data_IF_803766450536
#
_entry.id   IF_803766450536
#
_cell.length_a   1.000
_cell.length_b   1.000
_cell.length_c   1.000
_cell.angle_alpha   90.00
_cell.angle_beta   90.00
_cell.angle_gamma   90.00
#
_symmetry.space_group_name_H-M   'P 1'
#
loop_
_entity.id
_entity.type
_entity.pdbx_description
1 polymer ?
#
# COMPACT_ATOMS: atom_id res chain seq x y z
N UNK A 1 -45.49 19.16 -30.78
CA UNK A 1 -43.50 19.12 -30.76
C UNK A 1 -43.37 19.41 -29.62
N UNK A 2 -43.31 20.21 -28.20
CA UNK A 2 -42.61 20.08 -27.36
C UNK A 2 -42.90 18.85 -26.70
N UNK A 3 -43.56 18.28 -26.42
CA UNK A 3 -43.62 17.25 -25.44
C UNK A 3 -42.86 15.96 -26.12
N UNK A 4 -42.61 15.77 -27.43
CA UNK A 4 -42.25 14.93 -27.85
C UNK A 4 -40.18 15.71 -27.59
N UNK A 5 -39.91 16.24 -27.56
CA UNK A 5 -38.32 17.15 -27.39
C UNK A 5 -37.94 16.68 -25.60
N UNK A 6 -39.04 17.21 -25.02
CA UNK A 6 -39.11 16.99 -23.71
C UNK A 6 -38.75 15.32 -23.12
N UNK A 7 -39.51 14.41 -23.89
CA UNK A 7 -39.44 13.46 -23.86
C UNK A 7 -37.53 13.00 -24.02
N UNK A 8 -37.47 13.07 -25.30
CA UNK A 8 -36.34 12.83 -25.74
C UNK A 8 -35.48 13.19 -24.65
N UNK A 9 -35.33 14.44 -23.89
CA UNK A 9 -34.13 15.23 -23.33
C UNK A 9 -34.13 14.16 -21.84
N UNK A 10 -35.66 13.87 -21.18
CA UNK A 10 -35.67 12.98 -20.23
C UNK A 10 -35.29 11.83 -20.52
N UNK A 11 -35.54 10.71 -21.12
CA UNK A 11 -34.89 9.52 -21.83
C UNK A 11 -33.58 9.23 -21.42
N UNK A 12 -32.81 11.11 -22.46
CA UNK A 12 -31.31 10.59 -22.82
C UNK A 12 -30.50 11.13 -21.10
N UNK A 13 -30.94 11.92 -20.51
CA UNK A 13 -30.91 12.49 -18.83
C UNK A 13 -31.08 11.27 -18.13
N UNK A 14 -31.85 10.35 -18.24
CA UNK A 14 -31.62 9.01 -17.21
C UNK A 14 -31.07 7.84 -17.88
N UNK A 15 -30.35 7.74 -18.84
CA UNK A 15 -29.78 7.12 -19.83
C UNK A 15 -28.05 7.76 -19.45
N UNK A 16 -28.11 8.88 -19.55
CA UNK A 16 -26.84 9.48 -19.00
C UNK A 16 -26.42 9.04 -17.50
N UNK A 17 -27.38 9.15 -16.49
CA UNK A 17 -27.70 8.62 -14.83
C UNK A 17 -27.37 6.98 -14.45
N UNK A 18 -27.87 6.71 -15.49
CA UNK A 18 -27.45 5.02 -15.34
C UNK A 18 -26.51 4.70 -15.61
N UNK A 19 -25.70 5.35 -17.01
CA UNK A 19 -24.19 5.28 -17.37
C UNK A 19 -23.33 5.91 -15.90
N UNK A 20 -23.94 6.94 -15.56
CA UNK A 20 -23.09 6.98 -14.58
C UNK A 20 -22.27 6.51 -13.24
N UNK A 21 -23.21 5.50 -13.38
CA UNK A 21 -23.54 5.07 -11.76
C UNK A 21 -22.88 3.79 -11.81
N UNK A 22 -22.43 3.28 -12.67
CA UNK A 22 -21.25 2.00 -13.50
C UNK A 22 -19.81 2.40 -13.02
N UNK A 23 -19.22 4.30 -12.38
CA UNK A 23 -18.20 4.16 -12.40
C UNK A 23 -18.03 4.19 -10.52
N UNK A 24 -18.30 2.95 -10.31
CA UNK A 24 -17.52 2.65 -8.85
C UNK A 24 -15.88 2.08 -8.99
N UNK A 25 -15.02 3.05 -8.20
CA UNK A 25 -13.47 2.85 -8.05
C UNK A 25 -13.46 1.97 -6.85
N UNK A 26 -13.32 0.58 -7.11
CA UNK A 26 -13.32 -0.18 -5.83
C UNK A 26 -11.64 -0.13 -5.29
N UNK A 27 -11.42 0.46 -4.50
CA UNK A 27 -10.19 0.48 -3.32
C UNK A 27 -9.35 -0.26 -3.51
N UNK A 28 -8.16 -0.25 -3.83
CA UNK A 28 -7.07 -1.44 -4.59
C UNK A 28 -7.12 -2.45 -3.01
N UNK A 29 -7.70 -3.58 -3.13
CA UNK A 29 -7.37 -4.62 -2.15
C UNK A 29 -6.15 -4.44 -1.63
N UNK A 30 -6.55 -4.24 -0.56
CA UNK A 30 -4.86 -4.45 0.23
C UNK A 30 -4.07 -5.61 0.47
N UNK A 31 -2.42 -5.51 -0.11
CA UNK A 31 -1.82 -6.66 -0.36
C UNK A 31 -1.54 -7.63 1.07
N UNK A 32 -1.32 -9.04 1.12
CA UNK A 32 -0.72 -9.06 2.04
C UNK A 32 1.17 -9.09 2.68
N UNK A 33 1.16 -9.14 3.75
CA UNK A 33 2.02 -8.58 4.14
C UNK A 33 3.85 -9.80 3.39
N UNK A 34 3.08 -10.25 3.06
CA UNK A 34 4.55 -11.32 2.01
C UNK A 34 4.32 -10.17 0.57
N UNK A 35 3.28 -10.24 0.45
CA UNK A 35 3.41 -9.71 -1.15
C UNK A 35 3.73 -8.20 -0.68
N UNK A 36 3.31 -7.32 0.10
CA UNK A 36 3.50 -6.13 0.37
C UNK A 36 5.07 -6.13 0.61
N UNK A 37 5.62 -6.79 1.01
CA UNK A 37 6.91 -6.89 1.96
C UNK A 37 8.02 -8.16 1.36
N UNK A 38 8.29 -8.24 0.42
CA UNK A 38 9.16 -9.66 -0.42
C UNK A 38 10.28 -9.42 0.66
N UNK A 39 10.57 -10.75 1.26
CA UNK A 39 12.02 -10.93 1.95
C UNK A 39 13.06 -11.32 1.22
N UNK A 40 14.30 -11.44 0.91
CA UNK A 40 15.57 -12.13 0.77
C UNK A 40 16.21 -11.79 1.54
N UNK A 41 17.32 -13.71 1.51
CA UNK A 41 18.93 -12.81 2.38
C UNK A 41 19.88 -13.31 1.47
N UNK A 42 21.23 -12.50 1.86
CA UNK A 42 22.32 -13.07 1.03
C UNK A 42 23.20 -13.13 1.76
N UNK A 43 24.19 -14.21 2.11
CA UNK A 43 25.14 -13.56 2.72
C UNK A 43 26.57 -13.89 1.93
N UNK A 44 26.88 -12.35 1.63
CA UNK A 44 28.07 -11.92 0.60
C UNK A 44 29.41 -12.48 0.87
N UNK A 45 29.77 -12.70 2.48
CA UNK A 45 30.86 -12.45 3.31
C UNK A 45 30.06 -13.90 4.49
N UNK A 46 31.89 -14.44 4.85
CA UNK A 46 31.66 -14.93 6.15
C UNK A 46 31.27 -13.85 7.27
N UNK A 47 30.06 -14.70 8.12
CA UNK A 47 29.68 -13.99 9.33
C UNK A 47 29.05 -12.33 8.92
N UNK A 48 28.43 -12.17 7.66
CA UNK A 48 27.77 -11.28 7.41
C UNK A 48 26.41 -11.73 6.73
N UNK A 49 25.34 -11.48 6.76
CA UNK A 49 23.76 -11.62 6.18
C UNK A 49 23.16 -10.17 5.83
N UNK A 50 23.21 -10.33 4.25
CA UNK A 50 22.07 -9.31 3.76
C UNK A 50 20.68 -9.28 4.01
N UNK A 51 19.94 -8.89 4.75
CA UNK A 51 18.68 -8.88 4.33
C UNK A 51 18.08 -7.47 3.65
N UNK A 52 17.14 -8.09 3.05
CA UNK A 52 16.49 -7.35 1.81
C UNK A 52 15.07 -7.51 1.96
N UNK A 53 14.28 -6.42 1.53
CA UNK A 53 13.00 -5.89 1.08
C UNK A 53 12.52 -5.35 0.14
N UNK A 54 11.59 -6.27 -0.73
CA UNK A 54 11.07 -4.82 -1.83
C UNK A 54 9.72 -4.60 -1.61
N UNK A 55 9.67 -3.73 -1.34
CA UNK A 55 8.56 -2.95 -0.79
C UNK A 55 7.58 -2.60 -1.81
N UNK A 56 6.20 -2.65 -2.03
CA UNK A 56 5.28 -2.29 -2.57
C UNK A 56 5.09 -0.40 -2.70
N UNK A 57 4.69 0.02 -3.61
CA UNK A 57 4.18 1.56 -3.56
C UNK A 57 3.42 1.83 -2.74
N UNK A 58 3.05 3.03 -1.68
CA UNK A 58 2.80 3.36 -0.61
C UNK A 58 2.48 2.19 0.70
N UNK A 59 3.58 1.07 0.52
CA UNK A 59 3.96 0.53 1.99
C UNK A 59 5.25 1.10 2.55
N UNK A 60 5.42 0.75 3.41
CA UNK A 60 6.88 1.62 4.35
C UNK A 60 6.69 0.94 5.98
N UNK A 61 8.03 0.51 5.97
CA UNK A 61 8.28 -0.32 7.30
C UNK A 61 9.47 0.71 8.04
N UNK A 62 8.60 0.56 9.34
CA UNK A 62 9.61 1.84 10.44
C UNK A 62 11.06 0.78 10.84
N UNK A 63 11.91 1.63 10.42
CA UNK A 63 13.51 1.10 10.42
C UNK A 63 13.59 1.06 12.55
N UNK A 64 12.68 1.97 13.17
CA UNK A 64 13.32 1.24 14.67
C UNK A 64 12.04 0.30 15.04
N UNK A 65 11.82 -0.51 14.47
CA UNK A 65 10.75 -1.86 14.77
C UNK A 65 11.97 -3.00 14.31
N UNK A 66 12.81 -2.59 13.54
CA UNK A 66 13.72 -4.19 13.24
C UNK A 66 14.44 -4.55 14.53
N UNK A 67 14.33 -5.40 14.58
CA UNK A 67 15.14 -6.03 15.53
C UNK A 67 15.73 -8.08 15.39
N UNK A 68 17.18 -7.92 15.54
CA UNK A 68 17.30 -8.95 14.47
C UNK A 68 18.15 -9.83 16.32
N UNK A 69 18.00 -10.93 16.10
CA UNK A 69 18.98 -11.95 17.44
C UNK A 69 19.11 -13.04 16.97
N UNK A 70 20.34 -13.44 17.68
CA UNK A 70 20.85 -14.68 17.28
C UNK A 70 20.45 -15.85 18.57
N UNK A 71 19.10 -16.62 18.79
CA UNK A 71 18.98 -17.04 20.16
C UNK A 71 18.26 -15.57 20.93
N UNK A 72 19.13 -15.35 22.29
CA UNK A 72 18.91 -14.84 23.04
C UNK A 72 20.23 -13.29 22.86
N UNK A 73 21.09 -13.29 22.05
CA UNK A 73 21.73 -12.28 21.81
C UNK A 73 21.46 -11.26 20.58
N UNK A 74 21.34 -10.00 20.66
CA UNK A 74 20.78 -9.06 19.90
C UNK A 74 22.11 -8.52 19.28
N UNK A 75 21.33 -8.66 17.91
CA UNK A 75 22.87 -8.39 16.79
C UNK A 75 22.72 -7.12 16.45
N UNK A 76 23.72 -6.37 16.19
CA UNK A 76 24.07 -4.96 15.68
C UNK A 76 23.50 -4.63 14.47
N UNK A 77 22.47 -4.16 13.71
CA UNK A 77 22.13 -3.66 12.84
C UNK A 77 22.31 -2.31 12.20
N UNK A 78 23.49 -2.83 10.85
CA UNK A 78 23.98 -1.35 9.76
C UNK A 78 22.49 -1.23 8.99
N UNK A 79 22.00 -0.48 9.64
CA UNK A 79 20.49 0.31 8.72
C UNK A 79 20.82 1.59 8.35
N UNK A 80 20.24 1.82 6.93
CA UNK A 80 20.28 3.28 6.60
C UNK A 80 19.15 4.05 6.48
N UNK A 81 19.76 4.93 6.69
CA UNK A 81 18.84 6.16 7.62
C UNK A 81 17.15 6.29 6.85
N UNK A 82 16.76 6.44 7.85
CA UNK A 82 15.01 6.46 7.22
C UNK A 82 15.06 7.66 7.12
N UNK A 83 13.46 7.81 6.23
CA UNK A 83 12.82 9.20 5.66
C UNK A 83 11.89 8.99 7.18
N UNK A 84 11.34 10.70 6.85
CA UNK A 84 11.11 10.68 8.14
C UNK A 84 9.37 10.80 7.49
N UNK A 85 8.63 10.27 7.80
CA UNK A 85 7.21 9.81 7.32
C UNK A 85 6.13 9.97 8.58
N UNK A 86 4.95 11.04 8.10
CA UNK A 86 3.97 11.10 9.51
C UNK A 86 2.66 10.16 8.38
N UNK A 87 2.48 9.53 9.91
CA UNK A 87 1.43 8.42 9.61
C UNK A 87 0.49 8.78 11.23
N UNK A 88 -0.83 9.41 10.64
CA UNK A 88 -1.93 9.36 11.27
C UNK A 88 -2.21 8.46 12.86
N UNK A 89 -1.80 6.89 12.17
CA UNK A 89 -1.86 5.24 13.23
C UNK A 89 -1.13 6.17 14.15
N UNK A 90 -0.16 6.90 14.47
CA UNK A 90 0.82 6.69 15.91
C UNK A 90 0.10 7.44 17.82
N UNK A 91 -0.89 7.94 16.86
CA UNK A 91 -1.13 8.57 17.89
C UNK A 91 -2.91 8.12 18.82
N UNK A 92 -2.25 7.04 19.09
CA UNK A 92 -3.38 6.10 19.99
C UNK A 92 -2.31 5.11 20.44
N UNK A 93 -1.54 5.77 21.62
CA UNK A 93 -1.01 5.34 22.80
C UNK A 93 -0.94 5.87 23.95
#
# INVERSE_FOLDING_TARGET
MKKLISQGIIYFLVAATFVLSQFVFAEDKLLSPEQAFSFSVESPQSHTAKLSWQIQPNYYLYQHKFTVQQGNQPLTLNLPKAVSQYDLCTRQK
#
